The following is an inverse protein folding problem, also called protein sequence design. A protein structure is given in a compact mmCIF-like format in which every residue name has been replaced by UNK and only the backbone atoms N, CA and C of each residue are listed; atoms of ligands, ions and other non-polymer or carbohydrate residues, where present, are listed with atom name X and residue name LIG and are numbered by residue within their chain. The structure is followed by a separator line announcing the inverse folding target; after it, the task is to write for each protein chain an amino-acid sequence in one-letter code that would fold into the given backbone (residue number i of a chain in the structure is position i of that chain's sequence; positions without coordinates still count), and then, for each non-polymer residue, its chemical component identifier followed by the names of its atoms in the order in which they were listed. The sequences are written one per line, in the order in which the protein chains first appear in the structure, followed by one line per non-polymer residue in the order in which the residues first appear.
data_IF_507396714140
#
_entry.id   IF_507396714140
#
_cell.length_a   1.000
_cell.length_b   1.000
_cell.length_c   1.000
_cell.angle_alpha   90.00
_cell.angle_beta   90.00
_cell.angle_gamma   90.00
#
_symmetry.space_group_name_H-M   'P 1'
#
loop_
_entity.id
_entity.type
_entity.pdbx_description
1 polymer ?
#
# COMPACT_ATOMS: atom_id res chain seq x y z
N UNK A 1 -31.80 6.32 3.77
CA UNK A 1 -30.51 7.59 3.23
C UNK A 1 -29.48 7.81 4.42
N UNK A 2 -28.32 7.47 3.95
CA UNK A 2 -27.49 8.07 5.35
C UNK A 2 -27.12 9.62 4.74
N UNK A 3 -27.42 9.97 5.94
CA UNK A 3 -27.23 11.39 6.29
C UNK A 3 -25.68 11.52 6.53
N UNK A 4 -24.90 12.66 5.65
CA UNK A 4 -23.98 12.92 6.12
C UNK A 4 -23.56 13.43 7.17
N UNK A 5 -22.34 13.37 7.64
CA UNK A 5 -21.96 14.07 9.20
C UNK A 5 -22.03 15.31 8.18
N UNK A 6 -22.23 16.08 9.81
CA UNK A 6 -21.99 17.41 10.21
C UNK A 6 -20.16 17.98 9.29
N UNK A 7 -19.98 18.34 8.48
CA UNK A 7 -18.28 18.78 8.29
C UNK A 7 -18.64 20.05 8.37
N UNK A 8 -17.18 20.42 8.76
CA UNK A 8 -16.19 21.82 9.57
C UNK A 8 -16.85 22.63 8.49
N UNK A 9 -17.79 24.01 8.73
CA UNK A 9 -18.66 24.95 8.16
C UNK A 9 -16.88 25.63 7.42
N UNK A 10 -16.24 25.77 8.05
CA UNK A 10 -14.78 26.22 7.26
C UNK A 10 -14.59 25.69 6.17
N UNK A 11 -14.76 24.70 5.79
CA UNK A 11 -14.76 23.93 4.80
C UNK A 11 -15.04 24.40 3.48
N UNK A 12 -16.52 25.01 3.55
CA UNK A 12 -17.14 25.24 2.76
C UNK A 12 -17.62 24.38 1.97
N UNK A 13 -17.70 22.80 2.08
CA UNK A 13 -18.22 21.95 0.95
C UNK A 13 -19.53 22.25 0.90
N UNK A 14 -19.96 21.38 -0.39
CA UNK A 14 -21.10 21.05 -0.81
C UNK A 14 -22.23 19.89 -1.23
N UNK A 15 -23.20 19.49 -1.65
CA UNK A 15 -23.14 18.15 -2.73
C UNK A 15 -22.58 17.02 -2.76
N UNK A 16 -22.30 16.95 -1.05
CA UNK A 16 -22.49 15.01 -0.69
C UNK A 16 -22.71 14.38 -1.38
N UNK A 17 -21.82 12.87 -1.58
CA UNK A 17 -22.36 11.95 -2.36
C UNK A 17 -21.95 10.65 -1.92
N UNK A 18 -22.28 10.37 -1.03
CA UNK A 18 -21.73 9.11 -0.74
C UNK A 18 -21.13 8.15 -1.54
N UNK A 19 -19.64 7.74 -1.93
CA UNK A 19 -19.43 6.61 -2.72
C UNK A 19 -18.63 5.91 -2.23
N UNK A 20 -18.28 5.41 -0.97
CA UNK A 20 -18.22 4.48 -0.25
C UNK A 20 -18.00 4.18 0.81
N UNK A 21 -18.53 2.61 1.71
CA UNK A 21 -18.83 2.57 2.95
C UNK A 21 -17.75 1.28 3.57
N UNK A 22 -16.51 1.55 3.35
CA UNK A 22 -15.32 0.93 4.05
C UNK A 22 -15.26 0.44 5.76
N UNK A 23 -14.63 -0.68 5.92
CA UNK A 23 -14.41 -1.28 7.23
C UNK A 23 -13.84 -0.08 8.31
N UNK A 24 -13.06 0.79 8.08
CA UNK A 24 -12.66 2.18 8.78
C UNK A 24 -13.66 3.21 8.25
N UNK A 25 -13.40 3.57 6.98
CA UNK A 25 -14.14 4.72 6.62
C UNK A 25 -15.46 4.90 5.95
N UNK A 26 -16.40 6.18 6.14
CA UNK A 26 -17.22 6.29 5.13
C UNK A 26 -16.44 7.75 3.81
N UNK A 27 -16.78 7.74 3.14
CA UNK A 27 -15.97 8.56 1.92
C UNK A 27 -16.82 9.32 0.98
N UNK A 28 -16.99 10.47 1.44
CA UNK A 28 -18.16 11.31 0.57
C UNK A 28 -17.11 12.38 -0.66
N UNK A 29 -17.82 11.93 -2.15
CA UNK A 29 -17.38 13.03 -2.92
C UNK A 29 -18.07 14.14 -2.84
N UNK A 30 -18.11 15.32 -2.76
CA UNK A 30 -18.20 16.96 -2.54
C UNK A 30 -17.45 17.73 -3.64
N UNK A 31 -18.34 18.35 -3.62
CA UNK A 31 -17.64 20.25 -4.14
C UNK A 31 -17.22 21.09 -3.55
N UNK A 32 -15.78 21.90 -3.32
CA UNK A 32 -15.10 22.95 -2.82
C UNK A 32 -15.88 24.39 -3.46
N UNK A 33 -16.06 25.27 -2.87
CA UNK A 33 -16.25 27.01 -3.14
C UNK A 33 -16.13 26.95 -4.38
N UNK A 34 -15.08 26.39 -5.24
CA UNK A 34 -14.99 26.87 -6.31
C UNK A 34 -15.17 26.03 -7.46
N UNK A 35 -16.44 24.58 -6.93
CA UNK A 35 -16.84 23.94 -7.63
C UNK A 35 -15.64 22.25 -8.13
N UNK A 36 -14.57 22.85 -7.56
CA UNK A 36 -13.61 21.78 -7.61
C UNK A 36 -13.86 20.56 -6.84
N UNK A 37 -13.88 19.20 -7.11
CA UNK A 37 -14.55 18.12 -6.87
C UNK A 37 -13.44 17.67 -5.25
N UNK A 38 -13.35 17.29 -4.23
CA UNK A 38 -13.08 17.27 -3.18
C UNK A 38 -13.52 15.84 -2.44
N UNK A 39 -12.78 14.80 -1.55
CA UNK A 39 -13.14 13.96 -0.98
C UNK A 39 -13.35 14.16 0.56
N UNK A 40 -14.20 13.93 1.12
CA UNK A 40 -14.39 13.78 2.61
C UNK A 40 -14.09 12.39 2.77
N UNK A 41 -12.89 12.33 3.86
CA UNK A 41 -12.69 10.66 4.83
C UNK A 41 -13.31 10.78 5.87
N UNK A 42 -14.51 9.94 6.42
CA UNK A 42 -14.90 10.26 7.66
C UNK A 42 -14.51 8.78 8.22
N UNK A 43 -13.71 9.01 9.57
CA UNK A 43 -13.39 7.95 10.02
C UNK A 43 -14.45 7.15 11.53
N UNK A 44 -14.40 6.03 11.21
CA UNK A 44 -14.97 5.63 12.04
C UNK A 44 -14.57 5.01 13.47
N UNK A 45 -15.63 4.75 14.11
CA UNK A 45 -14.55 4.86 15.85
C UNK A 45 -14.44 3.35 15.97
N UNK A 46 -13.57 2.78 15.51
CA UNK A 46 -12.49 1.46 15.44
C UNK A 46 -11.59 1.35 16.27
N UNK A 47 -10.81 0.54 16.75
CA UNK A 47 -9.51 0.19 17.11
C UNK A 47 -8.78 1.17 16.64
N UNK A 48 -8.60 0.07 15.04
CA UNK A 48 -7.48 1.03 14.25
C UNK A 48 -7.18 2.17 13.44
N UNK A 49 -7.93 2.81 14.09
CA UNK A 49 -8.39 4.58 13.51
C UNK A 49 -6.35 4.71 13.45
N UNK A 50 -5.62 4.28 14.39
CA UNK A 50 -3.99 4.76 14.20
C UNK A 50 -3.57 4.91 13.14
N UNK A 51 -4.02 3.42 11.98
CA UNK A 51 -3.65 3.56 10.77
C UNK A 51 -4.23 4.85 9.65
N UNK A 52 -4.75 4.75 9.76
CA UNK A 52 -5.91 6.16 8.98
C UNK A 52 -5.02 7.36 9.61
N UNK A 53 -5.08 7.99 11.08
CA UNK A 53 -4.27 8.79 11.37
C UNK A 53 -2.80 8.67 10.80
N UNK A 54 -1.72 7.76 10.77
CA UNK A 54 -0.33 7.83 10.39
C UNK A 54 -0.67 8.16 8.86
N UNK A 55 -1.63 7.49 8.11
CA UNK A 55 -1.60 8.35 6.41
C UNK A 55 -2.24 9.80 6.55
N UNK A 56 -2.92 10.52 7.49
CA UNK A 56 -3.01 11.60 7.17
C UNK A 56 -1.35 12.03 7.19
N UNK A 57 -1.12 12.16 8.70
CA UNK A 57 0.77 12.07 8.39
C UNK A 57 1.77 12.45 7.24
N UNK A 58 1.57 10.83 6.76
CA UNK A 58 1.96 10.57 5.54
C UNK A 58 1.48 11.78 3.88
N UNK A 59 0.29 11.85 3.93
CA UNK A 59 0.22 12.89 3.16
C UNK A 59 0.75 14.14 3.48
N UNK A 60 0.60 14.58 4.29
CA UNK A 60 0.83 16.16 4.83
C UNK A 60 2.36 16.13 4.46
N UNK A 61 3.29 14.90 5.03
CA UNK A 61 4.86 15.12 4.17
C UNK A 61 5.06 15.08 2.85
N UNK A 62 4.10 13.91 2.32
CA UNK A 62 4.11 13.65 0.49
C UNK A 62 3.43 15.05 0.20
N UNK A 63 2.56 15.82 0.33
CA UNK A 63 2.51 17.09 -0.07
C UNK A 63 1.96 17.09 -1.32
N UNK A 64 0.95 15.81 -2.14
CA UNK A 64 1.00 15.63 -3.14
C UNK A 64 1.87 15.04 -4.61
N UNK A 65 3.15 14.86 -3.76
CA UNK A 65 4.18 14.42 -4.63
C UNK A 65 3.68 12.89 -4.61
N UNK A 66 3.12 12.24 -6.35
CA UNK A 66 2.85 11.41 -6.22
C UNK A 66 1.91 10.38 -5.41
N UNK A 67 1.29 11.00 -4.50
CA UNK A 67 0.12 11.30 -3.80
C UNK A 67 -0.98 12.09 -4.03
N UNK A 68 -1.99 11.69 -3.38
CA UNK A 68 -3.26 13.31 -2.96
C UNK A 68 -2.67 13.87 -2.20
N UNK A 69 -3.68 15.02 -1.98
CA UNK A 69 -2.62 16.09 -0.78
C UNK A 69 -4.07 16.35 0.19
N UNK A 70 -3.35 16.33 1.34
CA UNK A 70 -4.17 16.53 2.53
C UNK A 70 -5.03 17.83 2.40
N UNK A 71 -6.13 18.47 2.59
CA UNK A 71 -6.42 19.86 1.82
C UNK A 71 -6.85 20.62 3.45
N UNK A 72 -7.56 19.42 4.16
CA UNK A 72 -8.06 19.32 5.62
C UNK A 72 -8.58 18.65 6.48
N UNK A 73 -7.73 18.42 8.00
CA UNK A 73 -7.93 17.90 8.44
C UNK A 73 -8.88 18.44 10.19
N UNK A 74 -9.60 18.02 10.31
CA UNK A 74 -10.21 18.38 11.67
C UNK A 74 -11.36 16.77 11.97
N UNK A 75 -11.00 16.61 13.83
CA UNK A 75 -11.57 15.70 14.28
C UNK A 75 -11.28 14.24 13.80
N UNK A 76 -12.44 13.42 13.47
CA UNK A 76 -12.26 12.10 12.57
C UNK A 76 -12.31 12.53 10.75
N UNK A 77 -12.68 13.60 10.56
CA UNK A 77 -12.17 13.92 8.65
C UNK A 77 -11.63 14.75 8.34
N UNK A 78 -11.12 14.15 6.89
CA UNK A 78 -10.28 14.27 6.36
C UNK A 78 -11.06 14.73 5.21
N UNK A 79 -10.31 16.31 4.81
CA UNK A 79 -10.71 16.41 3.33
C UNK A 79 -9.38 16.32 2.57
N UNK A 80 -9.88 15.58 1.20
CA UNK A 80 -8.66 15.23 0.16
C UNK A 80 -8.80 15.73 -1.08
N UNK A 81 -7.54 15.63 -1.77
CA UNK A 81 -7.88 16.20 -3.23
C UNK A 81 -8.78 14.86 -4.03
N UNK A 82 -9.36 15.03 -4.92
CA UNK A 82 -10.20 13.98 -5.64
C UNK A 82 -9.07 13.65 -6.94
N UNK A 83 -8.99 12.31 -6.53
CA UNK A 83 -7.96 11.80 -8.14
C UNK A 83 -8.21 11.04 -8.95
N UNK A 84 -9.99 11.12 -8.89
CA UNK A 84 -10.30 10.89 -10.28
C UNK A 84 -11.53 9.36 -10.46
N UNK A 85 -11.85 9.30 -11.03
CA UNK A 85 -12.51 7.70 -11.01
C UNK A 85 -11.40 6.36 -11.79
N UNK A 86 -10.63 6.18 -12.46
CA UNK A 86 -10.37 6.10 -13.26
C UNK A 86 -8.64 4.99 -12.49
N UNK A 87 -8.93 3.69 -12.02
CA UNK A 87 -7.98 3.40 -11.01
C UNK A 87 -7.15 2.35 -11.97
N UNK A 88 -5.91 1.90 -11.85
CA UNK A 88 -4.95 1.25 -12.22
C UNK A 88 -5.37 0.27 -12.62
N UNK A 89 -6.44 -0.50 -11.63
CA UNK A 89 -6.92 -2.01 -12.25
C UNK A 89 -8.04 -1.92 -13.90
N UNK A 90 -8.14 -1.05 -14.29
CA UNK A 90 -8.66 -0.21 -15.31
C UNK A 90 -8.05 -0.24 -16.55
N UNK A 91 -6.89 0.05 -16.14
CA UNK A 91 -5.61 -0.21 -17.34
C UNK A 91 -5.38 -1.96 -17.35
N UNK A 92 -4.86 -2.65 -16.51
CA UNK A 92 -5.16 -4.10 -16.21
C UNK A 92 -6.15 -4.57 -17.77
N UNK A 93 -7.76 -4.49 -17.54
CA UNK A 93 -8.53 -4.63 -18.10
C UNK A 93 -8.43 -4.19 -19.83
N UNK A 94 -7.56 -2.96 -19.79
CA UNK A 94 -8.21 -2.20 -21.32
C UNK A 94 -6.54 -2.39 -22.10
N UNK A 95 -5.54 -2.64 -21.47
CA UNK A 95 -4.46 -2.14 -22.22
C UNK A 95 -3.61 -3.51 -21.89
N UNK A 96 -3.41 -4.34 -20.51
CA UNK A 96 -3.03 -5.50 -19.67
C UNK A 96 -1.86 -4.93 -18.82
N UNK A 97 -1.90 -6.30 -18.51
CA UNK A 97 -1.04 -5.98 -16.84
C UNK A 97 0.37 -5.23 -17.25
N UNK A 98 1.15 -5.37 -18.19
CA UNK A 98 2.39 -5.02 -18.56
C UNK A 98 2.35 -3.67 -18.56
N UNK A 99 1.43 -2.69 -19.30
CA UNK A 99 1.36 -1.72 -18.81
C UNK A 99 0.93 -0.81 -17.66
N UNK A 100 -0.04 -1.31 -16.78
CA UNK A 100 -0.25 -1.06 -15.27
C UNK A 100 1.00 -1.36 -14.72
N UNK A 101 1.52 -2.23 -15.01
CA UNK A 101 3.07 -2.32 -14.29
C UNK A 101 4.31 -1.16 -14.59
N UNK A 102 4.36 -0.68 -15.47
CA UNK A 102 5.21 0.54 -16.33
C UNK A 102 4.95 1.47 -15.61
N UNK A 103 3.32 1.76 -15.32
CA UNK A 103 2.87 2.99 -15.09
C UNK A 103 2.61 2.54 -13.35
N UNK A 104 3.29 1.82 -12.90
CA UNK A 104 3.09 1.55 -11.25
C UNK A 104 4.92 2.21 -11.12
N UNK A 105 5.35 1.88 -11.45
CA UNK A 105 6.82 1.57 -11.77
C UNK A 105 7.29 3.21 -11.74
N UNK A 106 6.52 3.74 -12.50
CA UNK A 106 7.09 5.11 -13.08
C UNK A 106 5.99 6.03 -11.76
N UNK A 107 5.29 5.65 -11.48
CA UNK A 107 4.57 6.32 -10.27
C UNK A 107 5.04 6.35 -8.80
N UNK A 108 5.65 5.16 -8.58
CA UNK A 108 6.65 4.71 -7.28
C UNK A 108 8.04 5.36 -7.16
N UNK A 109 8.40 5.27 -8.49
CA UNK A 109 9.59 6.63 -8.54
C UNK A 109 9.34 7.93 -7.89
N UNK A 110 8.52 8.41 -8.37
CA UNK A 110 7.78 9.55 -7.82
C UNK A 110 7.83 9.58 -6.18
N UNK A 111 6.80 8.85 -6.10
CA UNK A 111 6.10 8.64 -5.03
C UNK A 111 7.75 8.53 -3.67
N UNK A 112 8.47 7.37 -3.79
CA UNK A 112 9.53 6.77 -3.00
C UNK A 112 11.15 8.08 -3.33
N UNK A 113 10.98 8.79 -4.20
CA UNK A 113 12.07 9.66 -4.11
C UNK A 113 12.33 10.50 -3.36
N UNK A 114 13.55 10.92 -2.84
CA UNK A 114 13.84 11.41 -1.76
C UNK A 114 13.54 12.74 -1.51
N UNK A 115 12.98 13.00 0.14
CA UNK A 115 12.65 14.41 0.32
C UNK A 115 13.35 14.92 0.94
N UNK A 116 13.45 16.51 1.74
CA UNK A 116 14.49 17.34 1.86
C UNK A 116 13.45 17.56 3.71
N UNK A 117 12.57 17.09 3.53
CA UNK A 117 11.50 17.28 4.65
C UNK A 117 11.74 15.87 5.37
N UNK A 118 12.68 16.08 6.85
CA UNK A 118 12.11 14.70 7.73
C UNK A 118 11.27 13.75 7.91
N UNK A 119 11.22 12.67 7.85
CA UNK A 119 10.69 11.11 8.13
C UNK A 119 9.36 11.92 9.26
N UNK A 120 8.36 12.28 9.20
CA UNK A 120 7.21 12.04 9.98
C UNK A 120 7.46 11.01 11.33
N UNK A 121 7.31 11.31 12.63
CA UNK A 121 7.68 10.19 13.43
C UNK A 121 6.18 9.74 13.71
N UNK A 122 5.37 9.98 13.14
CA UNK A 122 4.30 9.18 13.13
C UNK A 122 4.38 8.14 12.89
N UNK A 123 4.89 7.73 11.29
CA UNK A 123 4.91 7.02 10.33
C UNK A 123 5.44 5.51 11.41
N UNK A 124 4.99 4.30 11.12
CA UNK A 124 4.92 3.15 11.63
C UNK A 124 6.47 2.33 11.06
N UNK A 125 7.25 2.41 11.96
CA UNK A 125 8.15 1.20 11.63
C UNK A 125 7.67 -0.02 11.09
N UNK A 126 8.70 -0.54 10.05
CA UNK A 126 8.07 -1.63 8.99
C UNK A 126 8.45 -2.47 9.90
N UNK A 127 9.31 -2.97 10.92
CA UNK A 127 9.33 -4.01 11.97
C UNK A 127 8.09 -3.66 12.99
N UNK A 128 7.47 -3.16 13.06
CA UNK A 128 6.49 -3.15 13.88
C UNK A 128 5.11 -3.65 12.85
N UNK A 129 5.13 -3.32 12.13
CA UNK A 129 3.99 -3.71 11.14
C UNK A 129 4.37 -5.51 11.22
N UNK A 130 5.58 -5.66 11.07
CA UNK A 130 5.59 -7.11 10.62
C UNK A 130 5.63 -8.00 12.27
N UNK A 131 5.00 -7.52 13.13
CA UNK A 131 4.73 -8.04 14.62
C UNK A 131 3.88 -9.46 14.30
N UNK A 132 3.26 -9.39 13.91
CA UNK A 132 2.35 -10.51 13.08
C UNK A 132 3.21 -11.92 12.85
N UNK A 133 4.31 -11.54 11.56
CA UNK A 133 4.67 -12.51 11.24
C UNK A 133 5.95 -13.12 12.21
N UNK A 134 6.31 -12.26 12.74
CA UNK A 134 7.76 -12.67 14.25
C UNK A 134 6.74 -13.29 14.94
N UNK A 135 5.62 -12.94 15.52
CA UNK A 135 4.59 -13.93 16.42
C UNK A 135 4.78 -15.53 15.93
N UNK A 136 3.85 -15.47 14.43
CA UNK A 136 3.79 -16.54 14.17
C UNK A 136 5.00 -17.48 13.75
N UNK A 137 6.00 -17.08 13.54
CA UNK A 137 7.00 -17.48 13.53
C UNK A 137 7.69 -17.99 14.76
N UNK A 138 7.77 -17.53 15.52
CA UNK A 138 8.14 -17.48 17.01
C UNK A 138 6.94 -18.95 17.91
N UNK A 139 5.61 -18.86 17.11
CA UNK A 139 5.21 -20.46 17.84
C UNK A 139 5.33 -21.49 16.38
N UNK A 140 5.57 -21.01 16.21
CA UNK A 140 6.13 -22.34 15.05
C UNK A 140 7.21 -22.96 14.61
N UNK A 141 8.24 -22.37 15.59
CA UNK A 141 9.15 -22.60 15.76
C UNK A 141 9.35 -23.28 17.41
N UNK A 142 8.47 -22.72 18.43
CA UNK A 142 8.47 -23.88 19.60
C UNK A 142 7.11 -24.92 19.39
N UNK A 143 6.97 -25.14 18.44
CA UNK A 143 6.40 -26.35 17.76
C UNK A 143 7.61 -27.23 17.07
N UNK A 144 8.74 -26.99 17.25
CA UNK A 144 9.31 -27.76 15.82
C UNK A 144 9.39 -27.71 14.44
N UNK A 145 8.28 -26.65 14.02
CA UNK A 145 8.19 -26.56 12.89
C UNK A 145 8.97 -25.78 12.03
N UNK A 146 9.54 -26.06 10.89
CA UNK A 146 10.44 -24.76 9.87
C UNK A 146 9.41 -24.64 8.66
N UNK A 147 8.24 -23.36 8.87
CA UNK A 147 7.47 -22.96 8.07
C UNK A 147 8.00 -21.71 7.06
N UNK A 148 7.27 -21.21 6.29
CA UNK A 148 7.28 -19.84 5.41
C UNK A 148 7.44 -18.96 6.22
N UNK A 149 6.66 -19.15 7.48
CA UNK A 149 6.52 -18.07 8.43
C UNK A 149 7.73 -17.89 9.09
N UNK A 150 8.71 -18.87 9.65
CA UNK A 150 9.47 -18.86 10.17
C UNK A 150 11.16 -18.29 9.18
N UNK A 151 10.91 -19.20 7.83
CA UNK A 151 11.86 -18.45 6.68
C UNK A 151 11.50 -17.10 6.26
N UNK A 152 10.62 -16.24 6.26
CA UNK A 152 10.45 -14.91 6.30
C UNK A 152 10.46 -14.00 7.69
N UNK A 153 10.14 -14.47 8.57
CA UNK A 153 10.72 -13.67 9.61
C UNK A 153 12.37 -13.80 9.62
N UNK A 154 13.16 -14.51 9.21
CA UNK A 154 14.49 -14.42 9.19
C UNK A 154 14.53 -13.50 8.13
N UNK A 155 14.43 -13.22 7.14
CA UNK A 155 14.59 -12.71 6.13
C UNK A 155 14.47 -10.89 6.13
N UNK A 156 12.82 -11.29 7.07
CA UNK A 156 12.51 -9.31 7.41
C UNK A 156 13.65 -8.72 8.30
N UNK A 157 14.14 -9.70 9.18
CA UNK A 157 15.45 -9.51 10.33
C UNK A 157 16.48 -8.95 9.91
N UNK A 158 16.70 -9.51 8.75
CA UNK A 158 17.59 -9.18 8.07
C UNK A 158 17.84 -8.04 6.83
N UNK A 159 16.74 -8.09 6.28
CA UNK A 159 16.26 -6.93 5.62
C UNK A 159 16.70 -5.67 6.63
N UNK A 160 15.61 -5.89 7.88
CA UNK A 160 15.54 -4.34 9.13
C UNK A 160 17.19 -4.18 9.39
N UNK A 161 17.52 -5.11 9.80
CA UNK A 161 19.10 -4.99 10.42
C UNK A 161 20.41 -4.41 9.57
N UNK A 162 20.09 -4.76 8.15
CA UNK A 162 20.97 -4.31 6.56
C UNK A 162 20.37 -2.82 6.13
N UNK A 163 19.58 -2.20 6.56
CA UNK A 163 18.93 -1.29 5.81
C UNK A 163 19.81 -0.16 6.02
N UNK A 164 19.82 0.29 4.88
CA UNK A 164 20.99 1.77 4.65
C UNK A 164 20.33 3.02 4.48
N UNK A 165 19.60 2.61 3.76
CA UNK A 165 18.57 4.02 4.11
C UNK A 165 16.90 3.74 4.11
N UNK A 166 16.48 5.04 4.96
CA UNK A 166 14.66 4.78 5.27
C UNK A 166 13.94 5.63 4.17
N UNK A 167 13.04 5.31 3.90
CA UNK A 167 11.69 5.73 3.58
C UNK A 167 10.81 5.68 3.73
N UNK A 168 10.13 7.20 3.36
CA UNK A 168 8.29 6.81 3.98
C UNK A 168 7.41 6.73 2.87
N UNK A 169 6.95 4.93 3.17
CA UNK A 169 5.69 4.09 2.86
C UNK A 169 4.81 4.40 2.52
N UNK A 170 3.92 3.93 1.17
CA UNK A 170 2.03 4.05 1.64
C UNK A 170 1.69 3.28 2.54
N UNK A 171 2.76 1.85 2.50
CA UNK A 171 1.94 0.46 3.34
C UNK A 171 0.89 0.09 2.40
N UNK A 172 0.05 0.55 1.62
CA UNK A 172 -1.07 -0.63 1.45
C UNK A 172 -0.86 -0.11 -0.21
N UNK A 173 0.07 -0.30 -1.18
CA UNK A 173 0.13 -0.17 -2.09
C UNK A 173 -0.70 -1.01 -3.19
N UNK A 174 -1.34 -0.89 -4.15
CA UNK A 174 -2.52 -1.90 -4.89
C UNK A 174 -3.10 -1.25 -6.07
N UNK A 175 -3.64 -1.90 -7.14
CA UNK A 175 -4.04 -1.13 -8.56
C UNK A 175 -5.21 -0.35 -7.85
N UNK A 176 -5.81 -0.28 -7.63
CA UNK A 176 -7.01 0.32 -6.87
C UNK A 176 -7.09 2.01 -5.65
N UNK A 177 -5.72 1.55 -5.19
CA UNK A 177 -5.13 3.08 -4.58
C UNK A 177 -4.32 3.46 -6.27
N UNK A 178 -4.38 3.40 -6.55
CA UNK A 178 -3.49 4.12 -7.63
C UNK A 178 -4.20 4.63 -9.04
N UNK A 179 -5.23 5.94 -8.89
CA UNK A 179 -6.10 6.88 -9.74
C UNK A 179 -5.31 7.44 -10.75
N UNK A 180 -6.04 7.61 -11.59
CA UNK A 180 -5.86 8.67 -12.77
C UNK A 180 -6.39 10.30 -12.62
N UNK A 181 -5.64 11.15 -12.36
CA UNK A 181 -6.00 12.27 -11.90
C UNK A 181 -5.35 13.40 -12.96
N UNK A 182 -6.03 15.00 -13.07
CA UNK A 182 -5.38 16.00 -14.06
C UNK A 182 -3.98 16.01 -13.81
N UNK A 183 -3.29 15.85 -12.68
CA UNK A 183 -1.89 15.93 -12.59
C UNK A 183 -1.28 14.52 -12.50
N UNK A 184 -1.77 13.74 -13.07
CA UNK A 184 -1.28 11.86 -13.37
C UNK A 184 -1.77 11.37 -12.68
N UNK A 185 -1.07 10.14 -12.58
CA UNK A 185 -1.10 9.30 -11.50
C UNK A 185 -1.14 9.35 -10.14
N UNK A 186 -1.68 9.13 -9.10
CA UNK A 186 -1.54 9.32 -7.62
C UNK A 186 -2.15 8.37 -7.08
N UNK A 187 -1.19 8.26 -5.77
CA UNK A 187 -1.62 7.30 -4.90
C UNK A 187 -3.17 7.52 -3.84
N UNK A 188 -3.56 7.52 -3.31
CA UNK A 188 -4.84 7.48 -2.12
C UNK A 188 -4.73 6.60 -0.99
N UNK A 189 -5.02 6.63 0.09
CA UNK A 189 -5.27 5.50 1.09
C UNK A 189 -3.94 5.23 1.98
N UNK A 190 -2.99 5.76 1.91
CA UNK A 190 -2.20 5.19 2.60
C UNK A 190 -2.50 5.22 4.35
N UNK A 191 -1.19 3.99 4.34
CA UNK A 191 -1.11 3.41 5.88
C UNK A 191 0.24 4.29 6.59
N UNK A 192 0.76 4.57 6.03
CA UNK A 192 1.85 5.47 5.89
C UNK A 192 3.27 4.76 7.16
N UNK A 193 3.93 3.97 6.21
CA UNK A 193 5.34 3.14 7.03
C UNK A 193 6.84 3.78 6.94
N UNK A 194 7.58 3.77 7.75
CA UNK A 194 8.80 3.96 7.59
C UNK A 194 9.82 2.48 7.22
N UNK A 195 10.62 2.33 6.37
CA UNK A 195 10.95 0.92 5.89
C UNK A 195 11.79 0.80 4.72
N UNK A 196 13.08 0.23 4.23
CA UNK A 196 13.79 0.22 2.83
C UNK A 196 12.38 0.52 1.61
N UNK A 197 12.85 1.37 1.01
CA UNK A 197 11.84 1.25 -0.58
C UNK A 197 11.36 0.16 -1.55
N UNK A 198 12.61 -0.72 -1.14
CA UNK A 198 12.11 -1.77 -2.14
C UNK A 198 10.24 -2.36 -1.47
N UNK A 199 10.33 -2.35 -0.28
CA UNK A 199 8.98 -2.96 0.33
C UNK A 199 7.67 -2.26 0.22
N UNK A 200 7.92 -0.27 -0.40
CA UNK A 200 7.00 -0.14 -1.11
C UNK A 200 6.26 -0.68 -2.05
N UNK A 201 7.05 -1.59 -2.88
CA UNK A 201 6.54 -2.35 -4.32
C UNK A 201 5.74 -3.68 -4.05
N UNK A 202 6.32 -4.29 -2.56
CA UNK A 202 5.11 -5.51 -1.98
C UNK A 202 4.29 -5.90 -2.47
N UNK A 203 3.37 -5.15 -2.08
CA UNK A 203 1.67 -5.46 -2.23
C UNK A 203 1.37 -5.39 -3.85
N UNK A 204 2.20 -4.87 -4.27
CA UNK A 204 1.52 -5.04 -6.03
C UNK A 204 1.67 -6.60 -6.13
N UNK A 205 2.50 -7.47 -6.28
CA UNK A 205 2.77 -8.71 -6.21
C UNK A 205 1.74 -9.62 -6.01
N UNK A 206 1.09 -9.26 -5.30
CA UNK A 206 -0.37 -9.74 -4.36
C UNK A 206 -1.41 -9.59 -5.17
N UNK A 207 -1.40 -8.64 -6.01
CA UNK A 207 -2.72 -7.59 -6.59
C UNK A 207 -2.87 -7.93 -8.50
N UNK A 208 -3.85 -7.88 -8.72
CA UNK A 208 -4.90 -8.01 -8.22
C UNK A 208 -5.33 -8.58 -7.59
N UNK A 209 -6.05 -8.50 -6.32
CA UNK A 209 -6.87 -9.82 -6.04
C UNK A 209 -7.24 -10.65 -6.35
N UNK A 210 -8.31 -10.34 -7.62
CA UNK A 210 -8.93 -11.42 -8.29
C UNK A 210 -8.65 -11.99 -9.19
N UNK A 211 -7.25 -12.05 -9.32
CA UNK A 211 -5.96 -12.20 -10.58
C UNK A 211 -4.80 -13.06 -10.27
N UNK A 212 -5.45 -14.01 -9.78
CA UNK A 212 -4.28 -15.29 -8.91
C UNK A 212 -3.65 -16.33 -10.74
N UNK A 213 -4.34 -15.84 -11.29
CA UNK A 213 -3.73 -16.47 -12.94
C UNK A 213 -2.62 -15.34 -13.10
N UNK A 214 -2.70 -13.74 -12.44
CA UNK A 214 -1.73 -13.01 -12.59
C UNK A 214 -0.47 -13.26 -11.59
N UNK A 215 -0.80 -13.65 -10.43
CA UNK A 215 -0.26 -13.34 -9.37
C UNK A 215 0.74 -14.17 -9.03
N UNK A 216 0.29 -15.57 -10.14
CA UNK A 216 0.61 -16.72 -9.51
C UNK A 216 1.73 -16.95 -11.09
N UNK A 217 1.91 -16.56 -12.13
CA UNK A 217 3.04 -16.58 -13.17
C UNK A 217 4.32 -15.81 -12.99
N UNK A 218 4.74 -16.90 -12.83
CA UNK A 218 6.64 -16.73 -12.99
C UNK A 218 6.87 -15.72 -13.75
N UNK A 219 6.61 -15.65 -15.23
CA UNK A 219 6.65 -14.60 -16.00
C UNK A 219 6.63 -13.01 -15.45
N UNK A 220 5.23 -13.24 -14.76
CA UNK A 220 4.82 -11.42 -14.63
C UNK A 220 5.49 -11.23 -13.37
N UNK A 221 5.85 -12.22 -12.53
CA UNK A 221 6.67 -11.87 -11.33
C UNK A 221 8.49 -11.42 -11.30
N UNK A 222 8.39 -11.98 -12.22
CA UNK A 222 9.91 -11.37 -12.61
C UNK A 222 10.14 -10.01 -13.51
N UNK A 223 8.95 -10.01 -14.17
CA UNK A 223 8.69 -8.64 -15.10
C UNK A 223 8.46 -7.62 -14.54
N UNK A 224 7.71 -7.67 -13.59
CA UNK A 224 7.56 -6.49 -12.12
C UNK A 224 8.52 -6.50 -11.19
N UNK A 225 9.28 -7.24 -11.17
CA UNK A 225 10.51 -7.90 -9.94
C UNK A 225 11.71 -6.68 -11.16
N UNK A 226 11.90 -6.89 -12.86
CA UNK A 226 12.93 -5.90 -13.15
C UNK A 226 12.17 -4.50 -13.58
N UNK A 227 10.73 -4.41 -13.46
CA UNK A 227 10.16 -3.15 -13.70
C UNK A 227 10.65 -2.26 -12.11
N UNK A 228 10.23 -2.92 -11.14
CA UNK A 228 10.31 -1.88 -10.13
C UNK A 228 11.65 -1.96 -9.63
N UNK A 229 12.57 -2.84 -9.93
CA UNK A 229 14.16 -2.80 -9.48
C UNK A 229 14.82 -1.53 -10.61
N UNK A 230 14.54 -1.21 -11.87
CA UNK A 230 14.80 -0.34 -12.45
C UNK A 230 14.05 1.55 -11.67
N UNK A 231 12.64 1.32 -10.99
CA UNK A 231 12.05 2.49 -11.19
C UNK A 231 13.07 2.76 -9.58
N UNK A 232 13.12 1.97 -8.33
CA UNK A 232 13.30 2.27 -7.18
C UNK A 232 15.17 2.20 -7.07
N UNK A 233 15.96 1.35 -7.87
CA UNK A 233 17.45 1.19 -8.04
C UNK A 233 17.17 0.31 -6.68
N UNK A 234 16.75 -0.74 -6.81
CA UNK A 234 17.12 -1.72 -6.05
C UNK A 234 17.29 -3.23 -6.79
N UNK A 235 18.14 -4.10 -5.76
CA UNK A 235 18.22 -5.03 -6.65
C UNK A 235 16.96 -6.20 -6.48
N UNK A 236 16.69 -6.82 -8.13
CA UNK A 236 15.30 -7.87 -8.06
C UNK A 236 15.61 -8.56 -6.78
N UNK A 237 16.37 -9.38 -6.34
CA UNK A 237 16.78 -10.45 -5.40
C UNK A 237 16.12 -10.16 -3.91
N UNK A 238 17.04 -8.84 -3.51
CA UNK A 238 16.41 -8.09 -2.67
C UNK A 238 14.39 -7.48 -2.56
N UNK A 239 14.21 -7.04 -3.61
CA UNK A 239 12.84 -6.82 -3.84
C UNK A 239 11.65 -7.86 -3.84
N UNK A 240 12.12 -8.94 -4.12
CA UNK A 240 11.91 -10.46 -4.04
C UNK A 240 11.96 -11.08 -2.74
N UNK A 241 12.58 -10.92 -1.98
CA UNK A 241 12.60 -11.02 -0.56
C UNK A 241 12.11 -10.30 0.36
N UNK A 242 11.65 -9.17 -0.12
CA UNK A 242 10.44 -8.40 0.64
C UNK A 242 9.19 -8.71 0.43
N UNK A 243 8.65 -9.14 -1.06
CA UNK A 243 7.61 -9.32 -1.47
C UNK A 243 7.38 -10.96 -0.73
N UNK A 244 8.06 -11.75 -1.15
CA UNK A 244 8.12 -12.80 0.10
C UNK A 244 7.53 -12.59 1.21
N UNK A 245 8.56 -11.77 2.10
CA UNK A 245 8.47 -11.45 3.65
C UNK A 245 7.18 -10.57 3.70
N UNK A 246 6.53 -10.04 3.29
CA UNK A 246 4.94 -9.54 3.01
C UNK A 246 4.37 -10.71 2.60
N UNK A 247 4.64 -11.36 1.88
CA UNK A 247 3.02 -12.55 1.74
C UNK A 247 3.08 -13.50 2.96
N UNK A 248 4.05 -13.84 3.80
CA UNK A 248 4.03 -14.18 4.51
C UNK A 248 3.43 -13.15 5.80
N UNK A 249 3.67 -12.20 6.12
CA UNK A 249 2.92 -11.57 6.81
C UNK A 249 1.89 -11.43 6.37
N UNK A 250 1.36 -11.29 5.18
CA UNK A 250 -0.19 -11.20 4.87
C UNK A 250 -1.32 -12.41 5.57
N UNK A 251 -0.72 -13.59 5.06
CA UNK A 251 -0.85 -14.55 5.34
C UNK A 251 -0.74 -14.46 7.33
N UNK A 252 -0.38 -14.28 8.14
CA UNK A 252 -0.56 -14.16 8.84
C UNK A 252 -1.01 -13.18 9.80
N UNK A 253 -1.85 -12.24 9.39
CA UNK A 253 -2.81 -11.70 9.31
C UNK A 253 -4.33 -12.33 9.26
N UNK A 254 -4.14 -13.23 8.15
CA UNK A 254 -5.32 -13.56 7.49
C UNK A 254 -5.80 -15.42 8.20
N UNK A 255 -4.75 -15.79 9.25
CA UNK A 255 -4.70 -17.02 9.79
C UNK A 255 -5.92 -17.94 9.67
N UNK A 256 -5.80 -19.45 9.59
CA UNK A 256 -7.17 -19.92 9.34
C UNK A 256 -8.31 -19.75 8.28
N UNK A 257 -7.67 -18.76 7.19
CA UNK A 257 -8.66 -18.84 6.25
C UNK A 257 -8.29 -18.98 4.84
N UNK A 258 -9.02 -18.62 3.47
CA UNK A 258 -8.53 -18.72 2.19
C UNK A 258 -7.88 -17.66 2.09
N UNK A 259 -7.90 -16.44 2.41
CA UNK A 259 -6.71 -15.52 2.22
C UNK A 259 -5.22 -15.89 2.63
N UNK A 260 -5.30 -16.81 3.92
CA UNK A 260 -3.83 -17.24 4.68
C UNK A 260 -3.04 -18.23 3.12
N UNK A 261 -3.86 -19.09 2.47
CA UNK A 261 -3.42 -20.08 1.45
C UNK A 261 -3.03 -19.43 0.41
N UNK A 262 -3.78 -18.27 -0.52
CA UNK A 262 -3.36 -17.47 -1.48
C UNK A 262 -2.28 -16.66 -1.12
N UNK A 263 -2.25 -15.74 -0.04
CA UNK A 263 -0.52 -15.69 0.04
C UNK A 263 0.55 -16.33 0.32
N UNK A 264 0.66 -17.45 0.56
CA UNK A 264 1.41 -18.57 0.84
C UNK A 264 1.91 -19.21 -0.06
N UNK A 265 0.37 -19.16 -1.25
CA UNK A 265 0.82 -19.71 -2.61
C UNK A 265 1.62 -18.78 -3.46
N UNK A 266 1.40 -17.61 -3.34
CA UNK A 266 1.61 -16.54 -4.16
C UNK A 266 3.53 -16.16 -3.78
N UNK A 267 3.62 -16.02 -2.33
CA UNK A 267 4.35 -16.21 -1.71
C UNK A 267 5.69 -17.19 -2.29
N UNK A 268 5.30 -18.41 -2.01
CA UNK A 268 5.82 -19.90 -2.79
C UNK A 268 6.47 -19.50 -4.15
N UNK A 269 5.33 -18.56 -5.08
CA UNK A 269 6.05 -18.52 -6.83
C UNK A 269 6.58 -17.35 -6.76
N UNK A 270 6.85 -16.34 -5.56
CA UNK A 270 8.33 -15.22 -5.63
C UNK A 270 9.31 -16.15 -5.65
N UNK A 271 9.02 -16.71 -4.05
CA UNK A 271 10.35 -17.63 -3.79
C UNK A 271 10.94 -18.24 -5.20
N UNK A 272 10.24 -19.00 -5.61
CA UNK A 272 10.70 -19.72 -6.59
C UNK A 272 11.48 -18.77 -7.98
N UNK A 273 10.28 -17.82 -8.47
CA UNK A 273 11.34 -17.17 -8.91
C UNK A 273 12.79 -16.36 -8.82
N UNK A 274 12.64 -15.89 -7.52
CA UNK A 274 13.92 -15.14 -6.58
C UNK A 274 14.83 -16.62 -6.51
N UNK A 275 14.67 -17.68 -7.04
CA UNK A 275 15.51 -18.88 -6.84
C UNK A 275 16.13 -19.36 -8.36
N UNK A 276 15.43 -18.87 -9.04
CA UNK A 276 15.64 -19.58 -10.78
C UNK A 276 16.06 -18.43 -11.82
N UNK A 277 15.57 -16.81 -11.54
CA UNK A 277 15.53 -16.26 -12.42
C UNK A 277 16.87 -14.72 -12.08
N UNK A 278 17.31 -15.30 -10.67
CA UNK A 278 18.07 -14.12 -10.14
C UNK A 278 18.81 -14.99 -9.19
#
# INVERSE_FOLDING_TARGET
MFMPPVFPAHWHVSQPVLIADTFSSLVWKVSLPDGTPAIVKGLKPIEDIADELRGADYLVWRNGRGAVRLLGRENNLMLLEYAGERMLSHIVAEHGDYQATEIAAELMAKLYAASEEPLPSALLPIRDRFAALFQRARDDQNAGCQTDYVHAAIIADQMMSNASELRGLHGDLHHENIMFSSRGWLVIDPVGLVGEVGFGAANMFYDPADRDDLCLDPRRIAQMADAFSRALDVDPRRLLDQAYAYGCLSAAWNADGEEEQRDLAIAAAIKQVRQTSY
#
